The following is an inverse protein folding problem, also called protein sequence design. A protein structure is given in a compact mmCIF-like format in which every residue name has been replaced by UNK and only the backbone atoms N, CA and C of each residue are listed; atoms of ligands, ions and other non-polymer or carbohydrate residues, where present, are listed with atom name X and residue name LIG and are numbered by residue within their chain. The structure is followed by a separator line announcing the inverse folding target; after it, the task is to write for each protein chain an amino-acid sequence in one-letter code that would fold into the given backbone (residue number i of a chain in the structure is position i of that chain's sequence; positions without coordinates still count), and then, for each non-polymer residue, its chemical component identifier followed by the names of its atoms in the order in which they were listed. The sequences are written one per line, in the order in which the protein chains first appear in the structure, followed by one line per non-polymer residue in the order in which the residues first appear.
data_IF_203360431709
#
_entry.id   IF_203360431709
#
_cell.length_a   1.000
_cell.length_b   1.000
_cell.length_c   1.000
_cell.angle_alpha   90.00
_cell.angle_beta   90.00
_cell.angle_gamma   90.00
#
_symmetry.space_group_name_H-M   'P 1'
#
loop_
_entity.id
_entity.type
_entity.pdbx_description
1 polymer ?
#
# COMPACT_ATOMS: atom_id res chain seq x y z
N UNK A 1 30.87 15.23 -16.15
CA UNK A 1 30.12 15.78 -16.91
C UNK A 1 29.11 14.69 -17.51
N UNK A 2 30.04 13.79 -17.84
CA UNK A 2 28.69 12.92 -18.85
C UNK A 2 28.39 12.04 -18.35
N UNK A 3 29.08 11.39 -17.30
CA UNK A 3 28.91 10.00 -16.49
C UNK A 3 27.51 10.57 -15.71
N UNK A 4 28.05 12.05 -14.86
CA UNK A 4 26.53 12.61 -14.33
C UNK A 4 24.72 12.37 -15.03
N UNK A 5 25.81 13.42 -16.27
CA UNK A 5 24.30 13.29 -17.22
C UNK A 5 23.65 11.51 -17.57
N UNK A 6 24.68 10.47 -17.92
CA UNK A 6 24.30 9.19 -18.11
C UNK A 6 23.46 8.62 -17.17
N UNK A 7 23.88 8.73 -15.86
CA UNK A 7 23.15 8.46 -14.89
C UNK A 7 22.20 8.71 -14.61
N UNK A 8 21.75 10.07 -14.40
CA UNK A 8 20.50 10.97 -14.34
C UNK A 8 19.38 10.26 -15.42
N UNK A 9 20.02 10.40 -16.93
CA UNK A 9 19.00 9.88 -17.49
C UNK A 9 18.62 8.33 -17.60
N UNK A 10 19.15 7.20 -17.00
CA UNK A 10 19.48 5.93 -16.67
C UNK A 10 18.14 5.52 -15.62
N UNK A 11 18.31 7.21 -14.81
CA UNK A 11 17.06 6.76 -13.30
C UNK A 11 16.15 7.32 -13.61
N UNK A 12 16.23 8.63 -14.93
CA UNK A 12 14.88 8.93 -15.13
C UNK A 12 13.65 8.27 -16.08
N UNK A 13 14.53 6.93 -16.96
CA UNK A 13 14.04 6.35 -17.80
C UNK A 13 13.73 5.21 -17.33
N UNK A 14 14.31 4.55 -15.76
CA UNK A 14 14.62 3.70 -15.22
C UNK A 14 12.64 4.00 -14.36
N UNK A 15 12.57 5.07 -13.95
CA UNK A 15 11.14 5.48 -13.47
C UNK A 15 10.32 5.36 -13.90
N UNK A 16 10.18 6.13 -15.17
CA UNK A 16 9.29 6.24 -16.40
C UNK A 16 8.99 4.80 -16.79
N UNK A 17 9.87 3.93 -16.99
CA UNK A 17 9.45 2.13 -17.13
C UNK A 17 8.77 1.38 -16.17
N UNK A 18 9.16 1.70 -14.90
CA UNK A 18 8.22 0.74 -13.14
C UNK A 18 7.27 1.76 -13.51
N UNK A 19 6.43 3.02 -13.65
CA UNK A 19 5.38 3.74 -13.48
C UNK A 19 4.39 2.79 -14.89
N UNK A 20 5.25 2.91 -16.06
CA UNK A 20 4.42 2.50 -16.75
C UNK A 20 3.87 0.55 -16.47
N UNK A 21 4.75 0.03 -16.06
CA UNK A 21 4.45 -1.45 -15.53
C UNK A 21 3.30 -1.28 -14.50
N UNK A 22 2.62 -0.58 -13.78
CA UNK A 22 1.44 -0.19 -12.93
C UNK A 22 1.65 -0.30 -11.65
N UNK A 23 0.77 -0.04 -10.73
CA UNK A 23 1.03 0.10 -9.29
C UNK A 23 1.28 -1.20 -8.21
N UNK A 24 0.69 -2.51 -8.92
CA UNK A 24 0.52 -3.82 -8.73
C UNK A 24 1.89 -4.01 -8.47
N UNK A 25 3.26 -3.74 -9.51
CA UNK A 25 4.48 -4.36 -9.58
C UNK A 25 5.15 -3.66 -8.42
N UNK A 26 5.13 -2.96 -7.74
CA UNK A 26 5.29 -1.84 -6.67
C UNK A 26 4.72 -2.51 -5.33
N UNK A 27 3.47 -2.67 -5.24
CA UNK A 27 3.02 -2.47 -3.97
C UNK A 27 2.63 -4.15 -3.10
N UNK A 28 2.47 -4.83 -3.95
CA UNK A 28 2.43 -6.67 -3.81
C UNK A 28 3.12 -7.55 -4.87
N UNK A 29 4.37 -7.37 -4.51
CA UNK A 29 5.43 -8.21 -5.71
C UNK A 29 5.22 -9.71 -5.70
N UNK A 30 4.50 -10.48 -6.73
CA UNK A 30 4.95 -11.88 -7.16
C UNK A 30 6.25 -12.09 -7.23
N UNK A 31 6.37 -13.31 -7.80
CA UNK A 31 7.52 -14.18 -7.88
C UNK A 31 8.04 -13.75 -9.15
N UNK A 32 6.81 -13.53 -10.49
CA UNK A 32 7.05 -13.40 -12.01
C UNK A 32 7.01 -11.54 -11.70
N UNK A 33 6.84 -10.78 -10.98
CA UNK A 33 6.48 -9.36 -10.84
C UNK A 33 8.25 -9.18 -10.15
N UNK A 34 9.24 -9.96 -9.32
CA UNK A 34 10.00 -9.80 -8.78
C UNK A 34 11.38 -10.22 -10.20
N UNK A 35 10.93 -10.93 -10.93
CA UNK A 35 11.69 -11.63 -11.57
C UNK A 35 11.71 -10.51 -13.19
N UNK A 36 10.70 -9.78 -13.45
CA UNK A 36 10.58 -8.42 -14.02
C UNK A 36 11.51 -7.59 -13.92
N UNK A 37 11.66 -7.28 -12.49
CA UNK A 37 12.17 -6.19 -11.66
C UNK A 37 13.80 -6.55 -11.82
N UNK A 38 14.39 -7.25 -11.49
CA UNK A 38 15.54 -8.02 -11.86
C UNK A 38 15.89 -7.60 -13.66
N UNK A 39 15.03 -8.51 -14.12
CA UNK A 39 15.55 -8.55 -15.58
C UNK A 39 15.42 -6.63 -15.91
N UNK A 40 14.35 -6.13 -15.44
CA UNK A 40 14.45 -4.63 -16.43
C UNK A 40 15.15 -3.87 -15.16
N UNK A 41 16.30 -3.75 -14.27
CA UNK A 41 17.25 -3.00 -14.07
C UNK A 41 18.58 -3.65 -14.37
N UNK A 42 18.67 -4.79 -14.67
CA UNK A 42 19.58 -5.54 -15.60
C UNK A 42 20.17 -4.37 -16.61
N UNK A 43 18.89 -4.83 -17.65
CA UNK A 43 18.71 -3.97 -18.85
C UNK A 43 19.44 -2.82 -18.95
N UNK A 44 18.83 -1.88 -17.84
CA UNK A 44 18.82 -0.30 -17.97
C UNK A 44 20.09 -0.13 -17.40
N UNK A 45 20.58 -0.71 -16.35
CA UNK A 45 22.05 -0.82 -16.03
C UNK A 45 23.12 -1.03 -16.70
N UNK A 46 22.82 -1.86 -17.85
CA UNK A 46 23.61 -2.18 -19.08
C UNK A 46 24.31 -0.74 -19.76
N UNK A 47 23.56 0.15 -19.96
CA UNK A 47 24.45 1.15 -21.03
C UNK A 47 25.33 1.89 -19.87
N UNK A 48 26.06 1.59 -18.51
CA UNK A 48 27.20 2.38 -18.08
C UNK A 48 27.87 1.21 -18.35
N UNK A 49 27.98 0.12 -18.88
CA UNK A 49 29.33 -0.95 -19.30
C UNK A 49 29.32 -0.99 -20.58
N UNK A 50 28.67 -0.95 -21.29
CA UNK A 50 28.49 -1.14 -22.67
C UNK A 50 28.00 0.30 -23.70
N UNK A 51 28.22 1.55 -23.08
CA UNK A 51 28.18 2.90 -23.65
C UNK A 51 27.12 2.88 -25.21
N UNK A 52 25.34 2.22 -24.60
CA UNK A 52 24.81 1.95 -25.46
C UNK A 52 23.36 2.43 -25.27
N UNK A 53 22.65 3.52 -24.88
CA UNK A 53 21.88 3.68 -24.49
C UNK A 53 20.40 3.46 -25.38
N UNK A 54 20.47 3.68 -26.40
CA UNK A 54 19.79 3.42 -27.52
C UNK A 54 19.38 1.73 -27.21
N UNK A 55 20.11 1.14 -27.27
CA UNK A 55 19.75 -0.67 -27.50
C UNK A 55 18.86 -0.79 -25.55
N UNK A 56 19.64 -0.02 -24.51
CA UNK A 56 19.26 -0.48 -23.13
C UNK A 56 17.83 0.32 -23.84
N UNK A 57 17.38 1.04 -24.21
CA UNK A 57 16.05 1.94 -23.72
C UNK A 57 14.89 1.04 -24.94
N UNK A 58 15.29 0.46 -26.21
CA UNK A 58 14.70 -0.70 -26.81
C UNK A 58 14.36 -2.04 -26.25
N UNK A 59 15.78 -3.08 -25.58
CA UNK A 59 15.20 -4.03 -24.65
C UNK A 59 14.15 -3.57 -23.78
N UNK A 60 14.75 -2.06 -22.43
CA UNK A 60 13.84 -2.01 -21.56
C UNK A 60 12.18 -2.04 -21.83
N UNK A 61 11.78 -1.62 -22.99
CA UNK A 61 10.58 -1.23 -23.95
C UNK A 61 9.83 -2.31 -23.93
N UNK A 62 10.65 -3.59 -24.81
CA UNK A 62 9.97 -4.78 -25.15
C UNK A 62 9.96 -5.34 -24.06
N UNK A 63 10.19 -5.67 -23.04
CA UNK A 63 10.22 -6.07 -21.63
C UNK A 63 9.36 -5.65 -20.87
N UNK A 64 8.89 -4.24 -20.80
CA UNK A 64 7.82 -3.52 -20.41
C UNK A 64 6.38 -4.10 -20.95
N UNK A 65 6.74 -4.17 -22.64
CA UNK A 65 5.77 -4.47 -23.25
C UNK A 65 5.51 -6.33 -23.12
N UNK A 66 6.00 -7.07 -22.64
CA UNK A 66 5.81 -8.47 -22.72
C UNK A 66 5.14 -8.52 -21.30
N UNK A 67 5.87 -8.19 -20.09
CA UNK A 67 5.55 -7.88 -18.58
C UNK A 67 3.61 -7.38 -18.83
N UNK A 68 3.76 -6.50 -19.69
CA UNK A 68 1.80 -6.11 -19.57
C UNK A 68 1.24 -7.49 -20.54
N UNK A 69 1.74 -7.59 -21.48
CA UNK A 69 1.29 -9.13 -21.89
C UNK A 69 0.90 -10.07 -21.71
N UNK A 70 2.20 -10.25 -20.18
CA UNK A 70 1.70 -11.72 -19.69
C UNK A 70 0.81 -11.20 -18.23
N UNK A 71 1.07 -10.11 -17.91
CA UNK A 71 -0.31 -9.95 -16.57
C UNK A 71 -1.32 -9.64 -17.66
N UNK A 72 -2.01 -9.40 -18.95
CA UNK A 72 -3.17 -9.35 -19.47
C UNK A 72 -3.22 -10.80 -19.53
N UNK A 73 -3.05 -11.82 -20.01
CA UNK A 73 -2.84 -13.54 -19.75
C UNK A 73 -3.16 -13.50 -18.62
N UNK A 74 -2.94 -13.44 -17.63
CA UNK A 74 -3.12 -14.37 -16.46
C UNK A 74 -4.28 -13.71 -15.62
N UNK A 75 -4.90 -12.52 -16.59
CA UNK A 75 -6.23 -12.27 -16.26
C UNK A 75 -7.29 -13.46 -16.39
N UNK A 76 -6.77 -14.33 -17.59
CA UNK A 76 -7.63 -15.70 -17.93
C UNK A 76 -7.62 -16.54 -16.93
N UNK A 77 -8.27 -17.12 -16.12
CA UNK A 77 -8.22 -18.36 -14.99
C UNK A 77 -7.63 -19.49 -15.28
N UNK A 78 -7.60 -19.87 -16.57
CA UNK A 78 -7.36 -21.18 -17.16
C UNK A 78 -5.62 -20.68 -17.12
N UNK A 79 -5.04 -19.77 -17.60
CA UNK A 79 -3.77 -19.26 -18.19
C UNK A 79 -2.90 -18.76 -16.60
N UNK A 80 -4.00 -18.43 -15.68
CA UNK A 80 -3.29 -17.65 -14.52
C UNK A 80 -2.37 -18.29 -13.48
N UNK A 81 -2.57 -19.62 -13.64
CA UNK A 81 -1.61 -20.93 -13.03
C UNK A 81 -0.30 -20.96 -13.39
N UNK A 82 0.30 -20.69 -14.63
CA UNK A 82 1.13 -20.83 -15.42
C UNK A 82 2.24 -19.26 -14.74
N UNK A 83 1.91 -18.53 -14.42
CA UNK A 83 2.40 -17.82 -13.65
C UNK A 83 2.83 -17.42 -12.27
N UNK A 84 1.02 -17.81 -11.75
CA UNK A 84 1.25 -17.28 -10.14
C UNK A 84 0.57 -18.91 -9.81
N UNK A 85 1.31 -18.95 -8.49
CA UNK A 85 1.20 -20.02 -7.41
C UNK A 85 -0.05 -19.85 -7.16
N UNK A 86 -1.18 -21.14 -6.27
CA UNK A 86 -2.02 -21.32 -5.77
C UNK A 86 -1.80 -20.92 -4.19
N UNK A 87 -2.77 -20.68 -4.04
CA UNK A 87 -2.57 -20.22 -2.47
C UNK A 87 -2.61 -22.16 -1.50
N UNK A 88 -1.90 -21.97 -0.73
CA UNK A 88 -1.91 -23.22 0.31
C UNK A 88 -2.45 -23.14 1.69
N UNK A 89 -3.20 -23.83 2.11
CA UNK A 89 -3.69 -23.96 3.22
C UNK A 89 -2.80 -24.50 4.25
N UNK A 90 -2.54 -23.75 5.22
CA UNK A 90 -1.31 -24.00 6.46
C UNK A 90 -1.91 -24.93 8.05
N UNK A 91 -3.54 -24.52 8.03
CA UNK A 91 -4.39 -24.51 9.39
C UNK A 91 -5.83 -25.08 8.31
N UNK A 92 -6.40 -25.78 9.14
CA UNK A 92 -8.12 -26.07 8.72
C UNK A 92 -8.26 -26.17 10.14
N UNK A 93 -9.73 -25.52 10.40
CA UNK A 93 -10.20 -25.79 11.95
C UNK A 93 -9.57 -26.38 12.75
N UNK A 94 -8.25 -25.55 13.37
CA UNK A 94 -7.28 -26.04 14.20
C UNK A 94 -5.92 -26.88 14.21
N UNK A 95 -6.52 -27.93 13.19
CA UNK A 95 -5.28 -28.43 13.13
C UNK A 95 -4.23 -27.87 11.54
N UNK A 96 -3.02 -28.28 12.29
CA UNK A 96 -1.94 -27.82 11.04
C UNK A 96 -1.97 -28.65 10.04
N UNK A 97 -1.92 -28.06 9.00
CA UNK A 97 -1.84 -29.59 7.72
C UNK A 97 0.15 -29.24 7.50
N UNK A 98 0.40 -30.50 7.85
CA UNK A 98 1.96 -30.90 7.48
C UNK A 98 1.92 -31.11 6.29
N UNK A 99 1.26 -31.08 5.80
CA UNK A 99 1.30 -31.36 3.78
C UNK A 99 1.38 -30.01 3.17
N UNK A 100 0.28 -29.41 3.55
CA UNK A 100 1.17 -27.61 3.15
C UNK A 100 1.73 -26.96 3.82
N UNK A 101 2.89 -27.12 4.85
CA UNK A 101 3.28 -27.05 4.95
C UNK A 101 5.04 -27.35 4.42
N UNK A 102 4.67 -28.82 4.46
CA UNK A 102 5.69 -28.96 3.41
C UNK A 102 5.76 -28.69 1.82
N UNK A 103 4.98 -28.11 1.28
CA UNK A 103 4.67 -27.90 0.20
C UNK A 103 5.09 -26.30 0.01
N UNK A 104 4.78 -25.73 0.97
CA UNK A 104 5.40 -24.24 1.16
C UNK A 104 7.10 -24.19 1.57
N UNK A 105 7.84 -24.93 2.17
CA UNK A 105 8.72 -25.49 2.87
C UNK A 105 8.96 -24.68 3.71
N UNK A 106 7.79 -24.17 4.56
CA UNK A 106 7.90 -23.63 6.20
C UNK A 106 8.05 -24.37 7.36
N UNK A 107 8.71 -24.63 8.09
CA UNK A 107 8.71 -24.87 9.51
C UNK A 107 7.54 -24.48 10.68
N UNK A 108 7.19 -25.49 11.15
CA UNK A 108 5.90 -24.96 12.26
C UNK A 108 6.45 -23.72 13.13
N UNK A 109 7.87 -23.95 13.48
CA UNK A 109 8.08 -22.53 14.18
C UNK A 109 8.44 -20.96 13.42
N UNK A 110 8.00 -21.54 12.16
CA UNK A 110 8.13 -20.21 11.49
C UNK A 110 6.47 -19.72 11.36
N UNK A 111 5.57 -20.50 10.90
CA UNK A 111 3.94 -20.51 10.61
C UNK A 111 3.36 -19.95 12.30
N UNK A 112 3.85 -20.45 13.64
CA UNK A 112 3.93 -19.94 14.39
C UNK A 112 3.96 -18.29 14.90
N UNK A 113 5.29 -18.39 14.32
CA UNK A 113 5.66 -16.80 13.96
C UNK A 113 5.25 -16.00 13.57
N UNK A 114 4.06 -16.08 12.56
CA UNK A 114 3.69 -15.46 11.97
C UNK A 114 2.55 -15.32 12.09
N UNK A 115 1.70 -16.50 12.81
CA UNK A 115 0.47 -16.06 13.70
C UNK A 115 0.62 -15.05 14.38
N UNK A 116 1.78 -15.58 15.80
CA UNK A 116 1.72 -14.35 16.27
C UNK A 116 1.18 -12.95 16.46
N UNK A 117 2.27 -12.35 14.92
CA UNK A 117 2.83 -11.04 14.58
C UNK A 117 1.33 -10.88 14.12
N UNK A 118 0.41 -11.75 14.05
CA UNK A 118 -1.18 -11.52 13.49
C UNK A 118 -2.25 -11.53 14.58
N UNK A 119 -1.78 -11.75 15.97
CA UNK A 119 -2.15 -11.88 17.06
C UNK A 119 -2.81 -12.86 17.87
N UNK A 120 -2.39 -13.92 16.97
CA UNK A 120 -2.56 -15.36 17.10
C UNK A 120 -1.65 -16.17 18.27
N UNK A 121 -2.14 -16.79 19.24
CA UNK A 121 -1.15 -17.75 19.87
C UNK A 121 -1.55 -18.65 19.70
N UNK A 122 -2.66 -19.23 19.57
CA UNK A 122 -3.09 -20.48 19.62
C UNK A 122 -4.03 -21.21 18.49
N UNK A 123 -4.01 -22.20 17.58
CA UNK A 123 -4.17 -22.50 16.16
C UNK A 123 -5.44 -23.28 16.56
N UNK A 124 -5.76 -23.29 17.53
CA UNK A 124 -7.03 -24.23 17.91
C UNK A 124 -8.42 -22.84 18.01
N UNK A 125 -8.13 -21.82 17.61
CA UNK A 125 -9.05 -20.99 17.69
C UNK A 125 -9.27 -20.18 16.14
N UNK A 126 -8.69 -20.75 15.10
CA UNK A 126 -7.89 -20.46 13.79
C UNK A 126 -8.91 -21.47 12.60
N UNK A 127 -9.76 -20.84 12.20
CA UNK A 127 -11.01 -21.62 11.49
C UNK A 127 -10.00 -22.35 9.80
N UNK A 128 -9.37 -21.17 9.69
CA UNK A 128 -8.09 -21.61 8.13
C UNK A 128 -7.17 -20.28 7.99
N UNK A 129 -5.87 -20.77 7.69
CA UNK A 129 -4.73 -20.21 7.20
C UNK A 129 -4.21 -20.75 6.73
N UNK A 130 -3.84 -19.38 5.48
CA UNK A 130 -3.88 -19.98 4.30
C UNK A 130 -2.08 -19.05 3.89
N UNK A 131 -1.53 -19.79 2.95
CA UNK A 131 -0.08 -18.73 2.59
C UNK A 131 -0.81 -18.32 1.41
N UNK A 132 -0.80 -17.00 0.94
CA UNK A 132 -0.97 -16.65 -0.36
C UNK A 132 -0.20 -16.38 -1.43
N UNK A 133 -0.41 -16.50 -2.53
CA UNK A 133 0.57 -16.23 -3.63
C UNK A 133 1.47 -15.40 -3.34
N UNK A 134 1.86 -14.24 -2.24
CA UNK A 134 2.83 -13.51 -2.47
C UNK A 134 3.22 -13.44 -1.19
N UNK A 135 3.35 -14.98 -0.57
CA UNK A 135 3.75 -15.48 0.34
C UNK A 135 3.44 -15.16 1.74
N UNK A 136 2.24 -14.03 1.80
CA UNK A 136 1.81 -13.17 3.47
C UNK A 136 1.04 -14.45 3.68
N UNK A 137 1.14 -14.63 4.94
CA UNK A 137 -0.08 -15.94 5.25
C UNK A 137 -1.58 -15.08 6.17
N UNK A 138 -2.73 -15.24 5.48
CA UNK A 138 -4.06 -14.94 5.62
C UNK A 138 -4.59 -15.85 6.64
N UNK A 139 -5.35 -15.23 7.75
CA UNK A 139 -5.81 -16.22 8.92
C UNK A 139 -7.51 -15.89 8.83
N UNK A 140 -8.28 -16.62 9.41
CA UNK A 140 -9.82 -16.20 9.63
C UNK A 140 -10.18 -17.33 10.99
N UNK A 141 -10.01 -16.53 11.81
CA UNK A 141 -10.41 -17.04 13.05
C UNK A 141 -12.14 -17.50 13.00
N UNK A 142 -12.14 -18.34 14.10
CA UNK A 142 -13.56 -19.08 14.24
C UNK A 142 -14.29 -18.20 14.77
N UNK A 143 -15.68 -18.37 14.45
CA UNK A 143 -16.33 -17.34 14.95
C UNK A 143 -16.64 -16.89 16.32
N UNK A 144 -16.66 -17.70 17.16
CA UNK A 144 -16.13 -17.74 18.48
C UNK A 144 -14.91 -16.99 19.14
N UNK A 145 -14.23 -16.61 18.10
CA UNK A 145 -12.73 -16.04 18.59
C UNK A 145 -12.46 -14.59 17.88
N UNK A 146 -13.21 -14.49 16.78
CA UNK A 146 -12.99 -12.97 15.66
C UNK A 146 -13.81 -11.91 16.67
N UNK A 147 -13.42 -10.46 16.37
CA UNK A 147 -13.94 -9.15 16.95
C UNK A 147 -15.76 -9.18 16.70
N UNK A 148 -16.46 -9.44 17.46
CA UNK A 148 -17.26 -8.78 18.12
C UNK A 148 -18.12 -7.41 17.25
N UNK A 149 -18.78 -7.94 16.29
CA UNK A 149 -19.21 -6.83 15.03
C UNK A 149 -20.61 -6.29 15.46
N UNK A 150 -21.02 -5.18 14.78
CA UNK A 150 -22.04 -4.29 15.56
C UNK A 150 -23.58 -5.05 14.75
N UNK A 151 -23.47 -5.76 13.84
CA UNK A 151 -23.85 -6.86 13.49
C UNK A 151 -24.31 -8.13 14.69
N UNK A 152 -23.76 -8.49 15.11
CA UNK A 152 -23.70 -9.60 15.89
C UNK A 152 -24.64 -9.22 17.20
N UNK A 153 -24.68 -7.83 17.36
CA UNK A 153 -25.28 -7.49 18.49
C UNK A 153 -26.15 -6.59 18.35
N UNK A 154 -26.86 -6.58 17.23
CA UNK A 154 -28.09 -5.79 16.76
C UNK A 154 -27.75 -4.12 16.78
N UNK A 155 -26.21 -4.27 16.60
CA UNK A 155 -26.09 -2.20 16.33
C UNK A 155 -26.17 -1.80 15.77
N UNK A 156 -27.34 -0.71 15.20
CA UNK A 156 -27.51 0.37 13.91
C UNK A 156 -26.25 1.40 14.15
N UNK A 157 -25.38 1.29 13.09
CA UNK A 157 -24.36 2.14 13.16
C UNK A 157 -24.78 2.81 11.95
N UNK A 158 -24.24 4.47 12.28
CA UNK A 158 -23.89 5.29 10.93
C UNK A 158 -22.97 4.59 10.02
N UNK A 159 -22.95 4.69 8.50
CA UNK A 159 -22.23 4.81 7.41
C UNK A 159 -20.93 5.07 7.66
N UNK A 160 -20.06 4.77 7.64
CA UNK A 160 -18.64 5.41 7.58
C UNK A 160 -18.45 6.79 6.22
N UNK A 161 -17.77 7.87 6.79
CA UNK A 161 -17.68 8.53 5.49
C UNK A 161 -16.30 8.82 5.65
N UNK A 162 -15.49 9.23 4.80
CA UNK A 162 -14.27 9.32 4.29
C UNK A 162 -13.82 10.66 4.36
N UNK A 163 -13.39 11.39 5.44
CA UNK A 163 -13.32 13.24 5.35
C UNK A 163 -12.37 13.24 4.21
N UNK A 164 -12.64 14.16 3.50
CA UNK A 164 -12.30 15.05 2.45
C UNK A 164 -11.31 15.75 2.02
N UNK A 165 -10.19 16.10 1.97
CA UNK A 165 -9.42 16.57 2.02
C UNK A 165 -9.01 17.91 1.01
N UNK A 166 -9.73 18.79 1.73
CA UNK A 166 -9.70 20.25 0.91
C UNK A 166 -8.22 21.74 0.68
N UNK A 167 -7.73 21.01 1.71
CA UNK A 167 -6.12 21.13 2.00
C UNK A 167 -4.93 21.04 2.64
N UNK A 168 -3.58 20.42 1.82
CA UNK A 168 -2.86 19.98 2.00
C UNK A 168 -1.42 20.76 1.94
N UNK A 169 -1.06 20.70 3.20
CA UNK A 169 0.49 21.33 3.48
C UNK A 169 0.25 22.77 2.32
N UNK A 170 -0.94 23.60 2.97
CA UNK A 170 -1.10 25.09 2.46
C UNK A 170 -1.66 24.78 1.22
N UNK A 171 -1.93 24.28 0.69
CA UNK A 171 -2.27 24.14 -0.72
C UNK A 171 -3.26 23.71 -0.98
N UNK A 172 -4.56 23.75 -1.87
CA UNK A 172 -5.76 24.09 -2.19
C UNK A 172 -6.12 22.70 -2.77
N UNK A 173 -6.95 22.12 -2.54
CA UNK A 173 -6.90 20.68 -3.66
C UNK A 173 -8.46 20.82 -4.74
N UNK A 174 -8.28 21.65 -5.43
CA UNK A 174 -9.19 22.41 -6.05
C UNK A 174 -10.00 20.79 -6.63
N UNK A 175 -9.67 19.54 -6.93
CA UNK A 175 -10.34 18.88 -7.64
C UNK A 175 -11.56 17.79 -6.61
N UNK A 176 -10.55 18.16 -5.04
CA UNK A 176 -12.05 17.72 -4.37
C UNK A 176 -13.13 18.43 -4.05
N UNK A 177 -12.54 19.93 -3.68
CA UNK A 177 -13.58 21.14 -4.20
C UNK A 177 -14.73 20.79 -4.91
N UNK A 178 -14.39 20.60 -6.60
CA UNK A 178 -15.22 20.27 -7.52
C UNK A 178 -16.03 19.22 -7.33
N UNK A 179 -14.85 18.06 -6.72
CA UNK A 179 -16.52 17.09 -6.68
C UNK A 179 -17.56 16.94 -5.54
N UNK A 180 -16.94 17.80 -4.80
CA UNK A 180 -18.27 18.49 -3.29
C UNK A 180 -19.09 18.85 -4.05
N UNK A 181 -18.85 19.93 -5.17
CA UNK A 181 -19.04 20.69 -5.73
C UNK A 181 -19.51 22.48 -5.07
N UNK A 182 -18.09 22.07 -4.30
CA UNK A 182 -18.29 23.99 -3.31
C UNK A 182 -16.96 24.46 -4.87
N UNK A 183 -16.73 25.66 -4.43
CA UNK A 183 -16.07 26.84 -4.82
C UNK A 183 -14.54 27.19 -3.76
N UNK A 184 -13.24 27.98 -4.67
CA UNK A 184 -12.57 28.49 -3.20
C UNK A 184 -13.35 29.71 -2.73
N UNK A 185 -14.05 30.55 -3.11
CA UNK A 185 -14.67 31.70 -2.01
C UNK A 185 -15.29 31.24 -0.97
N UNK A 186 -16.10 29.59 -1.13
CA UNK A 186 -17.27 29.09 -0.30
C UNK A 186 -15.37 28.95 1.16
N UNK A 187 -14.72 27.80 0.33
CA UNK A 187 -13.48 27.30 1.46
C UNK A 187 -12.80 28.75 2.04
N UNK A 188 -12.60 29.72 1.51
CA UNK A 188 -11.83 30.99 2.21
C UNK A 188 -12.48 31.91 3.21
N UNK A 189 -14.34 31.82 2.76
CA UNK A 189 -15.16 32.32 3.57
C UNK A 189 -15.32 31.17 5.09
N UNK A 190 -15.36 30.10 4.98
CA UNK A 190 -15.27 29.27 5.89
C UNK A 190 -14.13 29.44 6.92
N UNK A 191 -12.78 29.54 5.79
CA UNK A 191 -11.68 29.59 7.24
C UNK A 191 -11.69 30.77 7.85
N UNK A 192 -11.91 31.86 7.33
CA UNK A 192 -12.47 33.26 7.88
C UNK A 192 -13.36 33.41 8.98
N UNK A 193 -14.02 32.42 8.97
CA UNK A 193 -15.06 32.39 10.03
C UNK A 193 -14.31 31.76 11.12
N UNK A 194 -13.29 30.70 10.72
CA UNK A 194 -12.46 30.22 12.03
C UNK A 194 -11.56 31.32 12.32
N UNK A 195 -11.23 32.17 11.77
CA UNK A 195 -9.81 32.72 12.12
C UNK A 195 -8.35 32.15 11.35
N UNK A 196 -8.73 31.44 10.32
CA UNK A 196 -7.60 30.72 10.03
C UNK A 196 -7.11 31.23 8.29
N UNK A 197 -5.92 30.92 8.10
CA UNK A 197 -5.03 31.40 7.21
C UNK A 197 -4.54 29.94 6.14
N UNK A 198 -5.00 30.15 4.81
CA UNK A 198 -4.61 28.76 4.23
C UNK A 198 -2.52 28.62 4.45
N UNK A 199 -2.27 29.58 4.40
CA UNK A 199 -0.62 29.41 4.89
C UNK A 199 -0.14 28.66 6.04
N UNK A 200 -1.32 28.71 7.19
CA UNK A 200 -0.97 28.10 8.00
C UNK A 200 -1.71 26.48 8.71
N UNK A 201 -2.16 26.52 7.26
CA UNK A 201 -2.97 24.87 7.93
C UNK A 201 -1.62 23.77 6.81
N UNK A 202 -1.84 22.65 7.66
CA UNK A 202 -1.12 21.40 7.41
C UNK A 202 -2.41 20.87 6.61
N UNK A 203 -3.29 20.55 7.27
CA UNK A 203 -4.38 19.73 6.53
C UNK A 203 -5.94 20.29 6.80
N UNK A 204 -6.62 20.27 6.08
CA UNK A 204 -8.13 20.54 6.30
C UNK A 204 -9.60 19.85 5.41
N UNK A 205 -9.78 19.43 6.16
CA UNK A 205 -11.01 18.00 5.67
C UNK A 205 -12.23 18.46 6.05
N UNK A 206 -13.04 18.00 4.64
CA UNK A 206 -14.54 18.34 4.74
C UNK A 206 -15.01 16.67 5.48
N UNK A 207 -16.51 17.30 6.82
CA UNK A 207 -16.68 16.05 7.13
C UNK A 207 -18.35 15.77 7.21
N UNK A 208 -18.59 14.57 7.13
CA UNK A 208 -19.76 14.49 6.65
C UNK A 208 -21.00 15.66 7.22
N UNK A 209 -21.17 16.30 8.56
CA UNK A 209 -21.73 17.19 8.90
C UNK A 209 -21.58 18.39 8.23
N UNK A 210 -20.73 18.59 7.03
CA UNK A 210 -20.54 19.87 6.65
C UNK A 210 -19.46 20.62 6.46
N UNK A 211 -19.07 20.69 8.00
CA UNK A 211 -18.10 21.13 8.64
C UNK A 211 -16.52 21.00 8.16
N UNK A 212 -15.43 21.35 8.65
CA UNK A 212 -14.17 21.46 8.25
C UNK A 212 -13.33 21.23 9.43
N UNK A 213 -12.78 19.70 9.42
CA UNK A 213 -11.59 19.62 10.81
C UNK A 213 -10.43 20.68 9.95
N UNK A 214 -9.80 21.26 10.93
CA UNK A 214 -8.39 22.04 10.38
C UNK A 214 -7.22 21.83 11.36
N UNK A 215 -6.47 21.18 10.97
CA UNK A 215 -5.34 21.00 11.37
C UNK A 215 -4.13 21.64 10.95
N UNK A 216 -3.58 22.58 11.55
CA UNK A 216 -2.50 24.03 11.34
C UNK A 216 -1.18 23.56 11.95
N UNK A 217 -0.05 24.41 11.50
CA UNK A 217 1.17 24.43 11.74
C UNK A 217 1.46 24.67 13.30
N UNK A 218 0.86 25.14 13.48
CA UNK A 218 0.85 25.13 15.48
C UNK A 218 0.73 23.69 16.43
N UNK A 219 1.75 22.96 16.60
CA UNK A 219 2.03 22.06 17.94
C UNK A 219 0.96 23.13 19.22
N UNK A 220 0.26 22.62 19.64
CA UNK A 220 -0.01 23.25 21.11
C UNK A 220 0.68 22.55 21.88
N UNK A 221 1.66 22.63 21.71
CA UNK A 221 2.36 21.89 23.25
C UNK A 221 1.72 22.07 24.69
N UNK A 222 0.99 20.93 25.20
CA UNK A 222 0.62 20.83 26.60
C UNK A 222 2.07 19.89 27.70
N UNK A 223 2.69 20.78 28.18
CA UNK A 223 3.81 20.28 28.42
C UNK A 223 2.94 19.28 29.63
N UNK A 224 1.95 18.91 29.65
CA UNK A 224 1.44 18.19 31.24
C UNK A 224 0.36 16.69 30.32
N UNK A 225 0.61 16.77 28.94
CA UNK A 225 -0.33 15.52 28.16
C UNK A 225 0.77 14.94 27.89
N UNK A 226 0.31 13.26 28.21
CA UNK A 226 1.50 12.11 27.57
C UNK A 226 1.31 12.04 26.60
N UNK A 227 -0.08 12.23 25.50
CA UNK A 227 0.00 12.54 24.28
C UNK A 227 1.01 13.23 23.29
N UNK A 228 1.59 14.07 24.04
CA UNK A 228 2.88 15.28 23.67
C UNK A 228 4.23 14.50 23.78
N UNK A 229 4.21 13.26 24.64
CA UNK A 229 5.77 13.12 25.06
C UNK A 229 6.83 12.73 23.56
N UNK A 230 7.67 13.24 23.40
CA UNK A 230 8.28 13.22 22.34
C UNK A 230 9.48 11.92 22.29
N UNK A 231 10.05 10.76 22.20
CA UNK A 231 10.70 10.05 22.66
C UNK A 231 11.92 10.82 22.18
N UNK A 232 12.82 10.45 23.35
CA UNK A 232 14.20 10.46 23.01
C UNK A 232 14.98 11.31 22.39
N UNK A 233 14.74 12.72 22.76
CA UNK A 233 15.63 13.92 22.61
C UNK A 233 16.22 14.84 23.64
N UNK A 234 15.74 14.58 25.02
CA UNK A 234 16.43 15.09 25.93
C UNK A 234 16.67 14.35 27.08
N UNK A 235 17.76 13.31 27.11
CA UNK A 235 18.52 12.39 28.32
C UNK A 235 20.10 13.38 28.50
#
# INVERSE_FOLDING_TARGET
METFYRTFLIFVVGYLFLRLSGKKAVAQMHTFDLLYILVLTNIISSPVEDNNLGKAITYAGITVILYKIFIRISLHNKLRWVLYESPTVLIQNGDIDIKGLKKVRMPINELLAHLRVKGYTDTQNIAIAVMEETGSISVIPKSEYRPVQPNDINLSVKKEYLPIPLILDSQIVYHNLKYLQLNQSWLINELEKMGEKIENITLATFLEDGKLFIDNNEIKEHKSDPYYYKPGRDN
#
